data_IF_875145874993
#
_entry.id   IF_875145874993
#
_cell.length_a   1.000
_cell.length_b   1.000
_cell.length_c   1.000
_cell.angle_alpha   90.00
_cell.angle_beta   90.00
_cell.angle_gamma   90.00
#
_symmetry.space_group_name_H-M   'P 1'
#
loop_
_entity.id
_entity.type
_entity.pdbx_description
1 polymer ?
#
# COMPACT_ATOMS: atom_id res chain seq x y z
N UNK A 1 22.11 0.76 6.21
CA UNK A 1 21.57 -0.24 5.73
C UNK A 1 20.52 1.01 4.48
N UNK A 2 20.66 0.83 3.64
CA UNK A 2 19.88 1.90 2.64
C UNK A 2 17.75 1.63 2.39
N UNK A 3 16.78 1.86 2.73
CA UNK A 3 15.76 1.39 2.95
C UNK A 3 15.21 1.22 1.24
N UNK A 4 15.12 0.07 0.39
CA UNK A 4 14.53 -0.04 -0.78
C UNK A 4 13.80 1.21 -1.43
N UNK A 5 14.19 2.35 -1.83
CA UNK A 5 13.01 3.15 -2.67
C UNK A 5 11.65 2.56 -3.01
N UNK A 6 10.96 2.80 -3.34
CA UNK A 6 9.58 2.53 -4.05
C UNK A 6 9.68 1.89 -5.36
N UNK A 7 10.29 2.81 -5.73
CA UNK A 7 10.83 1.88 -7.54
C UNK A 7 11.38 0.76 -7.05
N UNK A 8 11.98 0.56 -6.36
CA UNK A 8 12.71 -0.63 -6.47
C UNK A 8 11.42 -2.22 -6.14
N UNK A 9 10.67 -1.81 -5.32
CA UNK A 9 9.70 -2.17 -5.17
C UNK A 9 8.65 -2.80 -6.76
N UNK A 10 8.54 -1.35 -7.00
CA UNK A 10 7.53 -1.77 -8.32
C UNK A 10 8.65 -2.44 -9.28
N UNK A 11 9.99 -2.47 -9.42
CA UNK A 11 10.61 -3.16 -10.03
C UNK A 11 10.94 -4.76 -9.88
N UNK A 12 10.66 -5.26 -8.48
CA UNK A 12 10.40 -6.78 -7.96
C UNK A 12 9.31 -6.88 -8.21
N UNK A 13 8.40 -6.55 -8.28
CA UNK A 13 7.05 -6.86 -8.75
C UNK A 13 6.53 -7.39 -10.25
N UNK A 14 7.42 -6.30 -10.99
CA UNK A 14 7.13 -6.52 -12.26
C UNK A 14 8.26 -7.54 -12.67
N UNK A 15 9.33 -7.95 -12.18
CA UNK A 15 9.96 -9.10 -12.16
C UNK A 15 9.55 -10.18 -12.34
N UNK A 16 8.30 -9.79 -11.18
CA UNK A 16 7.77 -11.37 -10.57
C UNK A 16 6.91 -11.68 -10.95
N UNK A 17 5.98 -10.58 -11.19
CA UNK A 17 4.76 -10.86 -12.00
C UNK A 17 4.52 -11.63 -13.76
N UNK A 18 5.49 -10.80 -14.46
CA UNK A 18 5.66 -10.16 -15.99
C UNK A 18 6.94 -11.42 -16.30
N UNK A 19 8.23 -11.84 -15.36
CA UNK A 19 8.98 -12.57 -15.72
C UNK A 19 10.23 -11.79 -16.47
N UNK A 20 10.29 -10.66 -15.83
CA UNK A 20 10.98 -9.13 -16.46
C UNK A 20 12.68 -9.58 -16.00
N UNK A 21 13.28 -9.11 -16.31
CA UNK A 21 15.01 -9.10 -15.91
C UNK A 21 15.14 -7.90 -15.58
N UNK A 22 14.30 -6.51 -15.00
CA UNK A 22 14.37 -5.24 -15.09
C UNK A 22 15.54 -5.09 -13.90
N UNK A 23 16.72 -4.62 -14.26
CA UNK A 23 17.72 -3.74 -13.08
C UNK A 23 17.54 -2.31 -12.21
N UNK A 24 18.53 -2.21 -11.36
CA UNK A 24 18.43 -0.78 -11.15
C UNK A 24 18.92 0.44 -11.41
N UNK A 25 19.33 0.19 -13.49
CA UNK A 25 19.26 0.89 -14.55
C UNK A 25 17.97 1.28 -14.87
N UNK A 26 16.81 0.75 -14.73
CA UNK A 26 15.48 0.61 -15.34
C UNK A 26 14.80 1.54 -13.90
N UNK A 27 15.08 2.03 -12.67
CA UNK A 27 14.95 2.76 -11.91
C UNK A 27 14.65 4.05 -12.32
N UNK A 28 15.49 4.66 -12.90
CA UNK A 28 15.54 6.08 -13.43
C UNK A 28 14.68 6.18 -14.69
N UNK A 29 14.05 5.86 -15.28
CA UNK A 29 13.28 5.58 -16.60
C UNK A 29 12.01 5.30 -16.01
N UNK A 30 11.57 4.45 -14.74
CA UNK A 30 10.35 4.08 -14.83
C UNK A 30 9.82 5.32 -13.61
N UNK A 31 10.92 6.03 -12.89
CA UNK A 31 10.91 7.22 -12.04
C UNK A 31 10.08 8.14 -12.77
N UNK A 32 10.95 8.55 -13.79
CA UNK A 32 10.92 9.91 -14.78
C UNK A 32 9.28 9.52 -15.10
N UNK A 33 8.68 8.57 -15.77
CA UNK A 33 7.37 8.13 -15.80
C UNK A 33 6.43 8.19 -15.34
N UNK A 34 7.05 7.42 -14.03
CA UNK A 34 5.60 8.31 -12.89
C UNK A 34 5.84 9.90 -12.62
N UNK A 35 6.88 10.44 -12.37
CA UNK A 35 6.95 11.48 -12.09
C UNK A 35 6.53 12.17 -13.14
N UNK A 36 6.68 11.71 -14.45
CA UNK A 36 5.61 12.64 -15.66
C UNK A 36 4.20 12.81 -15.63
N UNK A 37 3.67 11.39 -15.34
CA UNK A 37 2.59 11.13 -14.74
C UNK A 37 1.71 11.98 -13.78
N UNK A 38 2.16 12.67 -12.57
CA UNK A 38 2.02 12.91 -11.84
C UNK A 38 1.94 14.20 -12.23
N UNK A 39 2.94 15.11 -13.31
CA UNK A 39 2.62 16.11 -13.45
C UNK A 39 2.09 16.52 -14.77
N UNK A 40 1.79 15.90 -15.51
CA UNK A 40 0.98 16.00 -16.68
C UNK A 40 -0.21 15.25 -16.59
N UNK A 41 -0.67 14.94 -15.16
CA UNK A 41 -2.28 14.12 -15.92
C UNK A 41 -2.99 15.26 -14.66
N UNK A 42 -2.54 16.04 -14.62
CA UNK A 42 -3.26 18.05 -14.05
C UNK A 42 -4.37 16.85 -13.41
N UNK A 43 -4.48 15.84 -12.84
CA UNK A 43 -5.43 15.75 -11.70
C UNK A 43 -5.71 16.65 -10.62
N UNK A 44 -5.68 17.77 -10.81
CA UNK A 44 -6.46 18.67 -10.07
C UNK A 44 -7.95 18.29 -9.55
N UNK A 45 -8.17 19.08 -8.72
CA UNK A 45 -9.35 18.85 -7.26
C UNK A 45 -10.79 18.86 -8.19
N UNK A 46 -10.31 19.35 -9.67
CA UNK A 46 -11.57 18.95 -10.58
C UNK A 46 -11.98 17.46 -10.95
N UNK A 47 -10.80 17.22 -11.24
CA UNK A 47 -11.12 15.81 -12.10
C UNK A 47 -11.65 14.68 -10.39
N UNK A 48 -12.16 15.27 -9.75
CA UNK A 48 -13.16 14.47 -8.63
C UNK A 48 -14.30 13.91 -9.27
N UNK A 49 -14.72 13.95 -10.57
CA UNK A 49 -15.98 14.15 -11.11
C UNK A 49 -15.89 12.71 -12.20
N UNK A 50 -14.43 12.42 -12.29
CA UNK A 50 -14.13 11.85 -13.89
C UNK A 50 -14.44 9.95 -12.94
N UNK A 51 -15.35 9.62 -13.78
CA UNK A 51 -15.47 8.13 -13.32
C UNK A 51 -14.10 7.51 -13.67
N UNK A 52 -13.44 6.24 -13.03
CA UNK A 52 -12.40 5.50 -13.10
C UNK A 52 -12.31 5.23 -14.77
N UNK A 53 -12.68 5.22 -15.38
CA UNK A 53 -12.53 5.11 -17.00
C UNK A 53 -11.78 6.31 -18.11
N UNK A 54 -12.72 7.05 -17.14
CA UNK A 54 -12.02 8.80 -18.05
C UNK A 54 -10.21 8.74 -17.55
N UNK A 55 -9.84 8.56 -16.39
CA UNK A 55 -8.63 8.41 -15.37
C UNK A 55 -8.10 7.38 -16.28
N UNK A 56 -8.33 6.10 -16.76
CA UNK A 56 -7.91 5.50 -17.43
C UNK A 56 -7.67 6.00 -18.82
N UNK A 57 -8.20 6.30 -19.64
CA UNK A 57 -7.95 6.94 -20.82
C UNK A 57 -7.38 7.77 -20.72
N UNK A 58 -6.79 9.10 -19.60
CA UNK A 58 -6.47 10.28 -19.38
C UNK A 58 -4.55 9.72 -19.27
N UNK A 59 -4.67 8.38 -18.43
CA UNK A 59 -3.14 7.56 -18.24
C UNK A 59 -3.06 6.60 -19.50
N UNK A 60 -3.43 6.43 -20.30
CA UNK A 60 -3.08 5.09 -21.55
C UNK A 60 -2.63 6.34 -22.37
N UNK A 61 -3.63 7.68 -22.62
CA UNK A 61 -3.16 8.77 -23.89
C UNK A 61 -1.48 8.80 -23.62
N UNK A 62 -1.11 9.05 -22.20
CA UNK A 62 -0.25 10.04 -21.52
C UNK A 62 1.01 8.57 -21.01
N UNK A 63 0.63 7.75 -21.02
CA UNK A 63 1.49 6.73 -20.92
C UNK A 63 1.90 6.26 -22.40
N UNK A 64 1.11 6.37 -23.29
CA UNK A 64 1.51 6.23 -24.89
C UNK A 64 2.70 7.36 -25.47
N UNK A 65 2.10 8.90 -25.08
CA UNK A 65 3.00 9.97 -24.98
C UNK A 65 4.43 9.46 -24.55
N UNK A 66 4.62 9.31 -23.24
CA UNK A 66 5.42 8.88 -22.50
C UNK A 66 6.11 7.83 -23.16
N UNK A 67 6.27 6.80 -23.21
CA UNK A 67 6.27 5.32 -24.03
C UNK A 67 7.34 6.46 -25.38
N UNK A 68 6.35 6.84 -26.14
CA UNK A 68 7.22 7.28 -27.45
C UNK A 68 8.61 8.05 -27.00
N UNK A 69 8.64 8.99 -25.81
CA UNK A 69 10.18 9.68 -25.44
C UNK A 69 10.78 8.73 -25.12
N UNK A 70 10.34 7.61 -24.43
CA UNK A 70 11.57 7.01 -23.44
C UNK A 70 12.58 5.93 -24.20
N UNK A 71 11.70 5.79 -25.54
CA UNK A 71 12.30 4.67 -26.91
C UNK A 71 13.80 5.20 -26.90
N UNK A 72 14.06 6.60 -26.68
CA UNK A 72 15.46 6.60 -26.95
C UNK A 72 16.63 5.69 -25.61
N UNK A 73 15.90 5.62 -24.62
CA UNK A 73 16.97 5.35 -23.65
C UNK A 73 16.71 3.45 -23.01
N UNK A 74 15.42 2.95 -23.66
CA UNK A 74 15.48 1.71 -23.36
C UNK A 74 14.43 1.07 -23.94
N UNK A 75 14.77 0.85 -25.40
CA UNK A 75 14.72 0.36 -26.50
C UNK A 75 14.19 -1.39 -26.58
N UNK A 76 15.00 -1.86 -25.93
CA UNK A 76 14.73 -3.77 -25.50
C UNK A 76 13.30 -3.78 -24.70
N UNK A 77 12.88 -2.90 -23.68
CA UNK A 77 11.66 -2.58 -22.86
C UNK A 77 10.63 -2.32 -23.95
N UNK A 78 10.93 -0.87 -24.44
CA UNK A 78 10.17 -0.57 -25.75
C UNK A 78 9.60 -1.19 -26.61
N UNK A 79 10.22 -2.16 -27.18
CA UNK A 79 9.90 -2.81 -28.16
C UNK A 79 9.13 -4.87 -27.91
N UNK A 80 9.01 -4.81 -26.56
CA UNK A 80 8.93 -5.99 -25.80
C UNK A 80 7.38 -5.68 -25.32
N UNK A 81 6.96 -4.16 -25.19
CA UNK A 81 6.03 -3.24 -24.73
C UNK A 81 4.77 -3.18 -26.04
N UNK A 82 5.21 -2.86 -27.01
CA UNK A 82 4.85 -2.90 -28.46
C UNK A 82 4.28 -4.31 -29.05
N UNK A 83 5.43 -4.78 -29.12
CA UNK A 83 5.78 -6.03 -30.24
C UNK A 83 4.29 -7.05 -29.15
N UNK A 84 4.57 -7.14 -27.91
CA UNK A 84 3.33 -8.31 -27.12
C UNK A 84 2.64 -7.46 -26.80
N UNK A 85 1.46 -7.23 -27.61
CA UNK A 85 0.26 -6.70 -27.20
C UNK A 85 -0.21 -7.15 -25.54
N UNK A 86 0.00 -8.58 -25.16
CA UNK A 86 -1.03 -8.93 -24.23
C UNK A 86 0.20 -8.33 -22.82
N UNK A 87 1.65 -8.75 -23.35
CA UNK A 87 2.81 -7.98 -21.96
C UNK A 87 2.75 -6.67 -22.24
N UNK A 88 2.23 -5.56 -23.10
CA UNK A 88 1.82 -4.18 -22.89
C UNK A 88 0.58 -3.80 -22.12
N UNK A 89 -0.13 -4.17 -22.28
CA UNK A 89 -1.76 -4.23 -21.54
C UNK A 89 -1.40 -4.69 -20.16
N UNK A 90 -0.78 -5.67 -20.07
CA UNK A 90 -0.79 -6.26 -18.17
C UNK A 90 0.31 -5.11 -17.55
N UNK A 91 1.20 -4.59 -18.51
CA UNK A 91 2.33 -3.64 -17.40
C UNK A 91 1.87 -2.24 -17.88
N UNK A 92 0.72 -1.83 -18.46
CA UNK A 92 0.05 -0.94 -18.90
C UNK A 92 -1.22 -0.86 -17.16
N UNK A 93 -1.62 -1.52 -17.04
CA UNK A 93 -2.87 -1.58 -16.19
C UNK A 93 -1.66 -2.27 -14.47
N UNK A 94 -0.91 -2.50 -14.67
CA UNK A 94 0.12 -2.64 -13.53
C UNK A 94 0.02 -0.94 -13.21
N UNK A 95 1.31 -0.55 -13.76
CA UNK A 95 1.44 1.09 -13.88
C UNK A 95 0.17 1.54 -13.31
N UNK A 96 -0.90 1.45 -14.26
CA UNK A 96 -2.02 2.52 -13.78
C UNK A 96 -2.74 1.85 -12.44
N UNK A 97 -2.71 0.96 -12.06
CA UNK A 97 -2.92 0.55 -10.35
C UNK A 97 -1.85 1.35 -9.33
N UNK A 98 -0.77 0.82 -9.97
CA UNK A 98 0.24 2.48 -9.07
C UNK A 98 -0.32 3.60 -8.57
N UNK A 99 -0.49 4.12 -9.96
CA UNK A 99 -0.71 5.71 -10.35
C UNK A 99 -2.21 5.95 -9.32
N UNK A 100 -2.77 4.94 -9.36
CA UNK A 100 -4.42 5.07 -8.58
C UNK A 100 -3.80 5.16 -7.54
N UNK A 101 -3.41 3.81 -7.04
CA UNK A 101 -2.81 3.92 -5.25
C UNK A 101 -2.36 5.39 -5.07
N UNK A 102 -0.77 5.70 -5.77
CA UNK A 102 -0.51 7.00 -5.27
C UNK A 102 -1.29 8.33 -5.18
N UNK A 103 -2.67 8.02 -5.67
CA UNK A 103 -3.41 9.41 -5.52
C UNK A 103 -5.07 9.28 -5.04
N UNK A 104 -4.86 8.24 -4.46
CA UNK A 104 -6.02 8.09 -3.58
C UNK A 104 -6.45 9.02 -2.55
N UNK A 105 -7.74 8.89 -2.66
CA UNK A 105 -8.49 10.01 -1.82
C UNK A 105 -9.14 9.35 -0.83
N UNK A 106 -8.92 9.66 0.77
CA UNK A 106 -9.76 9.31 1.75
C UNK A 106 -11.29 9.11 1.95
N UNK A 107 -11.51 10.05 1.18
CA UNK A 107 -13.28 10.73 0.96
C UNK A 107 -13.66 10.16 -0.34
N UNK A 108 -12.69 9.15 -1.08
CA UNK A 108 -13.21 7.95 -2.10
C UNK A 108 -13.48 6.79 -1.78
N UNK A 109 -12.52 6.65 -0.55
CA UNK A 109 -12.35 5.23 -0.05
C UNK A 109 -13.97 5.30 1.06
N UNK A 110 -14.26 6.12 1.48
CA UNK A 110 -14.98 6.46 2.32
C UNK A 110 -16.74 6.06 1.71
N UNK A 111 -16.66 6.28 0.69
CA UNK A 111 -18.10 5.70 -0.03
C UNK A 111 -17.84 4.19 -0.56
N UNK A 112 -17.29 3.09 -0.12
CA UNK A 112 -16.73 2.08 -0.45
C UNK A 112 -16.83 1.61 1.08
N UNK A 113 -17.28 0.25 1.12
CA UNK A 113 -17.46 -0.91 2.55
C UNK A 113 -16.22 -1.24 2.53
N UNK A 114 -15.96 -1.83 3.78
CA UNK A 114 -14.62 -2.80 4.35
C UNK A 114 -14.47 -3.71 3.22
N UNK A 115 -13.62 -4.30 2.33
CA UNK A 115 -13.27 -5.50 1.81
C UNK A 115 -12.10 -6.02 2.33
N UNK A 116 -11.53 -6.78 1.50
CA UNK A 116 -10.30 -7.34 1.25
C UNK A 116 -9.03 -6.47 1.41
N UNK A 117 -9.33 -5.58 0.39
CA UNK A 117 -8.20 -4.04 0.21
C UNK A 117 -8.44 -2.96 0.89
N UNK A 118 -9.16 -2.84 1.91
CA UNK A 118 -9.91 -1.89 2.74
C UNK A 118 -10.27 -1.82 3.75
N UNK A 119 -9.84 -1.35 4.49
CA UNK A 119 -10.32 -1.51 6.19
C UNK A 119 -10.32 -0.06 6.58
N UNK A 120 -10.68 0.32 7.76
CA UNK A 120 -11.44 1.31 8.73
C UNK A 120 -11.39 1.34 10.12
N UNK A 121 -10.25 2.02 10.82
CA UNK A 121 -10.25 2.11 12.10
C UNK A 121 -9.87 3.24 12.88
N UNK A 122 -10.79 3.25 13.93
CA UNK A 122 -11.25 4.57 14.95
C UNK A 122 -10.17 5.36 15.26
N UNK A 123 -8.86 4.63 15.30
CA UNK A 123 -7.78 5.46 16.40
C UNK A 123 -6.58 4.40 16.09
N UNK A 124 -5.27 4.81 15.83
CA UNK A 124 -4.19 3.83 16.14
C UNK A 124 -3.44 3.40 17.63
N UNK A 125 -4.18 4.36 18.49
CA UNK A 125 -3.35 3.88 19.94
C UNK A 125 -4.99 3.50 20.81
N UNK A 126 -5.76 4.86 20.48
CA UNK A 126 -6.93 5.31 22.22
C UNK A 126 -7.85 4.30 21.87
N UNK A 127 -8.86 3.63 23.32
CA UNK A 127 -9.52 2.88 22.79
C UNK A 127 -10.86 3.91 23.48
N UNK A 128 -11.28 4.13 22.51
CA UNK A 128 -12.52 5.41 22.11
C UNK A 128 -13.79 4.76 23.39
N UNK A 129 -13.82 4.03 23.78
CA UNK A 129 -14.70 3.43 24.46
C UNK A 129 -14.48 3.42 26.28
N UNK A 130 -12.92 3.20 26.80
CA UNK A 130 -12.52 3.45 27.26
C UNK A 130 -11.77 4.42 27.69
N UNK A 131 -11.82 5.60 26.87
CA UNK A 131 -11.06 7.18 26.77
C UNK A 131 -10.05 6.49 27.63
N UNK A 132 -9.25 5.87 27.04
CA UNK A 132 -7.54 5.12 27.50
C UNK A 132 -6.62 4.95 26.27
N UNK A 133 -5.51 5.17 26.39
CA UNK A 133 -4.23 4.56 26.04
C UNK A 133 -4.83 2.90 25.74
N UNK A 134 -5.09 2.37 24.79
CA UNK A 134 -4.64 1.03 24.45
C UNK A 134 -3.68 -0.01 23.55
N UNK A 135 -2.73 0.13 23.43
CA UNK A 135 -1.65 -0.05 22.98
C UNK A 135 -1.98 -1.95 22.26
N UNK A 136 -2.14 -2.76 23.41
CA UNK A 136 -2.44 -4.44 23.49
C UNK A 136 -3.25 -4.37 22.36
N UNK A 137 -4.38 -3.62 22.74
CA UNK A 137 -5.57 -3.53 21.59
C UNK A 137 -5.54 -3.43 20.53
N UNK A 138 -5.65 -1.66 20.66
CA UNK A 138 -6.16 -0.79 19.28
C UNK A 138 -4.83 -1.16 18.78
N UNK A 139 -3.62 -0.49 19.13
CA UNK A 139 -2.15 -0.65 18.38
C UNK A 139 -1.93 -2.11 17.35
N UNK A 140 -2.22 -3.06 18.14
CA UNK A 140 -2.35 -4.51 17.70
C UNK A 140 -3.28 -4.65 16.68
N UNK A 141 -4.49 -4.24 16.89
CA UNK A 141 -5.29 -4.36 15.77
C UNK A 141 -5.14 -3.66 14.80
N UNK A 142 -4.45 -2.42 14.31
CA UNK A 142 -4.08 -1.85 13.16
C UNK A 142 -3.14 -2.48 12.92
N UNK A 143 -1.79 -2.98 13.52
CA UNK A 143 -0.91 -3.85 12.86
C UNK A 143 -1.15 -5.30 12.46
N UNK A 144 -2.06 -5.91 12.71
CA UNK A 144 -2.23 -7.30 12.29
C UNK A 144 -2.97 -6.82 11.07
N UNK A 145 -3.67 -5.90 10.88
CA UNK A 145 -4.24 -5.64 9.56
C UNK A 145 -3.52 -5.34 8.64
N UNK A 146 -2.17 -4.15 8.85
CA UNK A 146 -1.46 -4.07 8.28
C UNK A 146 -0.43 -5.87 7.65
N UNK A 147 -0.03 -6.27 8.81
CA UNK A 147 0.62 -7.63 8.48
C UNK A 147 -0.35 -8.43 7.48
N UNK A 148 -1.77 -8.14 7.36
CA UNK A 148 -1.79 -9.05 6.41
C UNK A 148 -2.72 -8.41 5.26
N UNK A 149 -2.69 -7.40 5.27
CA UNK A 149 -2.11 -6.45 3.73
C UNK A 149 -0.82 -7.11 3.33
N UNK A 150 0.19 -6.51 3.99
CA UNK A 150 1.23 -6.53 3.39
C UNK A 150 1.36 -8.44 2.53
N UNK A 151 0.32 -8.94 3.41
CA UNK A 151 0.82 -10.86 3.10
C UNK A 151 0.12 -10.71 1.94
N UNK A 152 -0.98 -10.36 1.56
CA UNK A 152 -2.08 -10.68 0.38
C UNK A 152 -1.48 -9.65 -0.16
N UNK A 153 -2.51 -8.90 -1.25
CA UNK A 153 -2.50 -8.65 -2.30
C UNK A 153 -2.48 -6.95 -2.20
N UNK A 154 -2.01 -6.29 -0.99
CA UNK A 154 -1.59 -5.15 -0.37
C UNK A 154 -3.40 -4.75 0.15
N UNK A 155 -3.43 -2.70 -0.12
CA UNK A 155 -5.09 -2.41 0.47
C UNK A 155 -4.75 -1.27 1.21
N UNK A 156 -5.81 -0.60 1.42
CA UNK A 156 -5.83 0.95 2.38
C UNK A 156 -6.44 0.64 3.57
N UNK A 157 -5.51 1.36 4.75
CA UNK A 157 -6.30 1.75 6.14
C UNK A 157 -6.55 2.70 5.83
N UNK A 158 -7.67 3.22 6.36
CA UNK A 158 -7.84 4.52 6.92
C UNK A 158 -7.88 4.54 8.36
N UNK A 159 -6.66 5.05 9.06
CA UNK A 159 -7.22 5.60 10.67
C UNK A 159 -7.52 7.18 11.06
N UNK A 160 -8.41 6.95 12.04
CA UNK A 160 -9.43 8.05 12.15
C UNK A 160 -11.09 7.90 11.66
N UNK A 161 -11.53 6.95 11.52
CA UNK A 161 -12.37 6.81 10.75
C UNK A 161 -13.23 4.98 11.80
N UNK A 162 -14.57 5.41 11.82
CA UNK A 162 -14.97 4.14 12.60
C UNK A 162 -15.61 3.14 11.53
N UNK A 163 -16.39 2.02 12.01
CA UNK A 163 -16.64 1.45 11.06
C UNK A 163 -17.75 1.55 10.31
N UNK A 164 -18.85 1.97 10.75
CA UNK A 164 -19.92 2.80 10.29
C UNK A 164 -19.31 3.92 8.79
N UNK A 165 -17.89 4.05 9.07
CA UNK A 165 -17.55 5.17 7.95
C UNK A 165 -17.59 6.95 8.58
N UNK A 166 -18.26 6.55 9.95
CA UNK A 166 -17.98 8.44 10.83
C UNK A 166 -16.73 8.41 10.53
N UNK A 167 -16.32 9.87 10.46
CA UNK A 167 -14.66 10.26 10.76
C UNK A 167 -14.87 11.03 11.96
N UNK A 168 -13.57 10.25 12.46
CA UNK A 168 -13.47 10.87 13.74
C UNK A 168 -12.59 11.65 13.90
N UNK A 169 -11.59 11.58 13.01
CA UNK A 169 -10.21 12.39 12.89
C UNK A 169 -9.34 11.25 14.11
N UNK A 170 -7.85 11.72 13.97
CA UNK A 170 -6.84 10.95 14.50
C UNK A 170 -6.25 11.98 15.82
N UNK A 171 -7.36 12.77 16.08
CA UNK A 171 -7.19 14.05 17.02
C UNK A 171 -7.31 13.01 18.51
N UNK A 172 -8.03 12.05 18.18
CA UNK A 172 -8.35 10.86 19.78
C UNK A 172 -7.00 10.39 20.33
N UNK A 173 -6.52 10.47 19.37
CA UNK A 173 -5.07 9.37 19.66
C UNK A 173 -4.03 10.52 20.69
N UNK A 174 -4.46 11.55 21.03
CA UNK A 174 -3.46 12.61 22.10
C UNK A 174 -2.51 12.53 21.61
N UNK A 175 -1.74 12.47 20.22
CA UNK A 175 -0.18 12.98 19.69
C UNK A 175 -0.30 14.66 19.42
N UNK A 176 0.61 15.06 19.82
CA UNK A 176 0.74 16.54 19.64
C UNK A 176 0.46 17.26 18.09
N UNK A 177 0.86 16.55 17.22
CA UNK A 177 0.39 16.79 15.78
C UNK A 177 0.67 16.03 15.04
N UNK A 178 0.22 15.96 13.56
CA UNK A 178 0.64 14.69 12.27
C UNK A 178 2.13 14.68 12.15
N UNK A 179 2.96 15.47 12.74
CA UNK A 179 3.90 14.69 12.72
C UNK A 179 4.88 13.62 13.42
N UNK A 180 4.18 13.89 14.97
CA UNK A 180 4.44 13.26 16.03
C UNK A 180 3.53 11.79 15.70
N UNK A 181 2.15 11.99 15.18
CA UNK A 181 1.83 10.91 14.46
C UNK A 181 2.32 9.56 13.65
N UNK A 182 2.67 11.05 12.71
CA UNK A 182 3.34 9.90 11.35
C UNK A 182 4.60 9.22 11.91
N UNK A 183 5.56 9.75 13.07
CA UNK A 183 6.53 9.11 14.07
C UNK A 183 5.94 8.02 14.53
N UNK A 184 5.50 7.81 15.63
CA UNK A 184 4.65 7.07 16.72
C UNK A 184 4.27 5.66 15.52
N UNK A 185 3.59 5.98 14.40
CA UNK A 185 3.30 5.22 13.64
C UNK A 185 4.47 4.32 13.30
N UNK A 186 5.21 5.05 12.26
CA UNK A 186 6.25 4.50 11.98
C UNK A 186 6.85 3.58 13.05
N UNK A 187 7.30 3.99 14.03
CA UNK A 187 7.77 3.67 15.15
C UNK A 187 7.22 2.02 15.36
N UNK A 188 5.98 2.20 15.68
CA UNK A 188 4.93 0.59 16.17
C UNK A 188 4.71 -0.06 15.09
N UNK A 189 4.74 0.48 13.67
CA UNK A 189 4.94 -0.46 12.69
C UNK A 189 6.75 -0.92 12.64
N UNK A 190 7.61 -0.60 12.66
CA UNK A 190 8.76 -1.08 12.69
C UNK A 190 9.13 -1.81 14.09
N UNK A 191 8.93 -1.76 15.05
CA UNK A 191 8.59 -2.35 16.83
C UNK A 191 8.02 -3.77 16.10
N UNK A 192 6.76 -4.01 15.89
CA UNK A 192 5.44 -4.93 15.69
C UNK A 192 5.98 -5.66 14.00
N UNK A 193 6.13 -5.20 12.99
CA UNK A 193 6.81 -5.52 11.76
C UNK A 193 7.86 -5.79 11.29
N UNK A 194 8.55 -5.42 12.18
CA UNK A 194 10.48 -5.02 11.44
C UNK A 194 10.51 -3.81 10.42
N UNK A 195 11.75 -3.52 9.97
CA UNK A 195 12.26 -2.07 9.19
C UNK A 195 11.77 -2.47 7.62
N UNK A 196 11.60 -3.70 7.45
CA UNK A 196 11.44 -3.85 5.75
C UNK A 196 9.88 -3.79 5.30
N UNK A 197 8.98 -4.22 6.44
CA UNK A 197 7.64 -3.72 6.36
C UNK A 197 7.07 -2.21 6.23
N UNK A 198 7.84 -1.27 7.10
CA UNK A 198 7.97 -0.02 6.49
C UNK A 198 7.82 0.11 5.26
N UNK A 199 9.13 -0.06 4.13
CA UNK A 199 8.84 0.38 3.09
C UNK A 199 8.08 0.03 1.81
N UNK A 200 7.19 -1.18 2.39
CA UNK A 200 6.14 -1.47 1.56
C UNK A 200 4.51 -0.50 2.11
N UNK A 201 4.68 0.38 3.10
CA UNK A 201 3.53 1.19 3.30
C UNK A 201 3.85 2.60 3.14
N UNK A 202 3.00 3.66 2.52
CA UNK A 202 2.82 5.08 2.37
C UNK A 202 2.12 5.54 2.93
N UNK A 203 1.96 6.10 3.90
CA UNK A 203 0.79 6.40 5.22
C UNK A 203 0.96 8.46 4.53
N UNK A 204 -0.16 8.85 4.23
CA UNK A 204 -0.22 9.97 4.24
C UNK A 204 -1.51 10.57 4.77
N UNK A 205 -1.18 11.73 5.54
CA UNK A 205 -2.66 12.58 6.09
C UNK A 205 -3.39 13.39 5.06
N UNK A 206 -4.55 13.51 5.69
CA UNK A 206 -5.77 14.27 4.63
C UNK A 206 -6.48 14.17 5.37
N UNK A 207 -7.48 15.43 5.09
CA UNK A 207 -8.53 16.31 5.64
C UNK A 207 -9.64 16.18 5.06
N UNK A 208 -10.30 15.28 5.77
CA UNK A 208 -11.91 14.42 5.42
C UNK A 208 -12.91 15.39 6.11
N UNK A 209 -14.12 15.66 5.76
CA UNK A 209 -15.15 16.42 6.07
C UNK A 209 -14.47 17.60 7.98
N UNK A 210 -13.35 18.49 7.39
CA UNK A 210 -12.36 19.15 8.29
C UNK A 210 -11.90 18.50 9.89
N UNK A 211 -11.80 16.91 9.62
CA UNK A 211 -11.02 16.35 10.35
C UNK A 211 -9.68 16.06 9.72
N UNK A 212 -8.63 15.91 10.63
CA UNK A 212 -7.64 15.11 9.79
C UNK A 212 -7.68 13.34 10.09
N UNK A 213 -7.29 12.77 9.03
CA UNK A 213 -7.31 11.08 9.00
C UNK A 213 -5.94 10.84 8.40
N UNK A 214 -5.26 9.73 9.24
CA UNK A 214 -4.15 8.71 8.14
C UNK A 214 -4.93 7.89 7.14
N UNK A 215 -4.42 8.62 5.94
CA UNK A 215 -4.54 6.94 4.51
C UNK A 215 -3.53 6.61 4.65
N UNK A 216 -3.29 5.22 5.14
CA UNK A 216 -2.08 4.30 4.74
C UNK A 216 -2.38 3.34 3.27
N UNK A 217 -1.27 3.62 2.46
CA UNK A 217 -1.88 2.22 1.43
C UNK A 217 -0.58 1.37 1.98
N UNK A 218 -0.75 -0.11 1.70
CA UNK A 218 0.01 -0.81 2.27
C UNK A 218 0.08 -1.81 0.57
N UNK A 219 1.24 -1.98 0.39
CA UNK A 219 2.01 -2.47 -0.56
C UNK A 219 1.77 -4.49 -0.57
N UNK A 220 2.14 -5.13 -1.34
CA UNK A 220 2.09 -6.65 -0.87
C UNK A 220 3.59 -6.46 -1.03
N UNK A 221 4.01 -6.96 0.01
CA UNK A 221 5.40 -7.58 0.35
C UNK A 221 5.86 -8.52 -0.35
N UNK A 222 7.16 -8.57 -0.64
CA UNK A 222 8.13 -9.66 -1.15
C UNK A 222 8.14 -10.62 -0.64
N UNK A 223 8.53 -10.47 0.76
CA UNK A 223 8.99 -11.64 1.83
C UNK A 223 7.62 -11.44 3.21
N UNK A 224 7.67 -12.60 3.41
CA UNK A 224 6.68 -12.92 4.76
C UNK A 224 6.79 -12.05 6.06
N UNK A 225 5.20 -11.26 6.50
CA UNK A 225 5.99 -10.68 7.20
C UNK A 225 4.95 -11.33 8.44
N UNK A 226 6.08 -10.95 9.67
CA UNK A 226 4.86 -11.55 10.96
C UNK A 226 5.11 -10.69 12.06
N UNK A 227 3.73 -10.35 12.50
CA UNK A 227 3.43 -9.60 13.64
C UNK A 227 4.22 -9.98 15.07
N UNK A 228 5.53 -9.13 15.54
CA UNK A 228 5.71 -9.52 16.55
C UNK A 228 5.36 -8.51 17.35
N UNK A 229 4.33 -8.77 18.67
CA UNK A 229 3.97 -7.43 19.65
C UNK A 229 4.44 -8.28 21.04
N UNK A 230 4.37 -7.16 22.08
CA UNK A 230 5.18 -7.69 23.28
C UNK A 230 3.92 -7.15 23.83
N UNK A 231 3.18 -8.57 24.85
CA UNK A 231 2.17 -8.68 25.42
C UNK A 231 1.15 -9.97 25.46
N UNK A 232 1.60 -10.56 24.22
CA UNK A 232 1.05 -11.68 23.72
C UNK A 232 1.99 -12.66 24.03
N UNK A 233 1.77 -13.90 24.68
CA UNK A 233 2.92 -14.87 25.13
C UNK A 233 3.56 -14.54 24.47
N UNK A 234 4.79 -14.94 24.72
CA UNK A 234 6.51 -15.09 24.23
C UNK A 234 6.19 -16.17 22.55
N UNK A 235 5.64 -16.06 21.84
CA UNK A 235 5.73 -16.50 20.74
C UNK A 235 7.11 -16.46 19.69
N UNK A 236 8.37 -16.90 19.91
CA UNK A 236 9.77 -16.61 18.96
C UNK A 236 9.66 -16.24 17.80
N UNK A 237 8.49 -16.89 17.20
CA UNK A 237 7.92 -16.58 15.72
C UNK A 237 6.92 -15.20 14.71
N UNK A 238 6.36 -15.26 15.78
CA UNK A 238 5.52 -13.83 15.90
C UNK A 238 3.99 -14.46 15.00
N UNK A 239 3.48 -13.64 14.90
CA UNK A 239 1.80 -14.34 14.41
C UNK A 239 1.88 -13.46 12.85
N UNK A 240 1.32 -14.84 12.29
CA UNK A 240 1.08 -14.37 10.36
C UNK A 240 -0.25 -14.25 10.34
N UNK A 241 -0.66 -13.34 9.48
CA UNK A 241 -2.37 -12.70 9.45
C UNK A 241 -1.94 -12.29 7.93
N UNK A 242 -3.45 -13.04 7.15
CA UNK A 242 -3.34 -12.53 6.25
C UNK A 242 -5.15 -11.87 6.08
N UNK A 243 -5.64 -11.59 4.54
CA UNK A 243 -6.87 -10.67 4.37
C UNK A 243 -8.04 -12.19 3.80
N UNK A 244 -8.79 -12.42 4.47
CA UNK A 244 -9.78 -13.16 4.17
C UNK A 244 -11.39 -12.76 3.61
N UNK A 245 -11.94 -11.84 2.78
CA UNK A 245 -12.68 -10.90 2.56
C UNK A 245 -12.22 -9.58 3.25
N UNK A 246 -13.59 -9.21 4.15
CA UNK A 246 -13.44 -8.05 4.90
C UNK A 246 -12.79 -8.48 6.16
N UNK A 247 -12.65 -9.86 6.30
CA UNK A 247 -11.41 -10.04 7.82
C UNK A 247 -10.28 -10.05 7.70
N UNK A 248 -9.17 -9.94 8.72
CA UNK A 248 -8.19 -10.53 9.17
C UNK A 248 -7.81 -11.83 9.85
N UNK A 249 -7.65 -12.75 9.15
CA UNK A 249 -6.99 -13.84 9.64
C UNK A 249 -5.87 -14.22 10.36
N UNK A 250 -5.85 -15.24 11.28
CA UNK A 250 -4.46 -15.55 12.08
C UNK A 250 -4.21 -17.08 11.25
N UNK A 251 -3.23 -17.26 10.81
CA UNK A 251 -3.00 -18.65 9.99
C UNK A 251 -2.59 -19.88 11.38
N UNK A 252 -2.56 -20.85 11.48
CA UNK A 252 -1.92 -21.73 12.14
C UNK A 252 -0.84 -22.35 11.73
N UNK A 253 0.41 -22.23 12.48
CA UNK A 253 1.79 -22.80 12.02
C UNK A 253 2.17 -23.77 10.74
N UNK A 254 0.97 -24.91 10.61
CA UNK A 254 0.45 -25.80 9.71
C UNK A 254 0.56 -24.88 8.05
N UNK A 255 -0.89 -24.01 8.18
CA UNK A 255 -1.58 -23.08 7.25
C UNK A 255 -0.31 -21.82 6.74
N UNK A 256 0.45 -21.57 7.60
CA UNK A 256 1.86 -20.45 7.53
C UNK A 256 2.76 -21.07 6.42
N UNK A 257 3.23 -22.31 6.70
CA UNK A 257 4.23 -23.15 5.84
C UNK A 257 3.80 -23.41 4.28
N UNK A 258 2.63 -24.05 4.13
CA UNK A 258 2.08 -23.88 3.27
C UNK A 258 1.69 -22.69 2.16
N UNK A 259 1.05 -21.63 3.38
CA UNK A 259 0.67 -19.99 2.46
C UNK A 259 2.05 -19.57 1.92
N UNK A 260 3.15 -19.68 2.85
CA UNK A 260 4.51 -18.87 2.45
C UNK A 260 5.13 -19.48 1.49
N UNK A 261 5.18 -20.88 1.25
CA UNK A 261 5.50 -21.64 -0.13
C UNK A 261 5.18 -21.28 -1.32
N UNK A 262 3.55 -21.29 -0.93
CA UNK A 262 2.58 -20.84 -2.40
C UNK A 262 2.89 -19.57 -3.28
N UNK A 263 3.06 -18.92 -1.94
CA UNK A 263 2.61 -17.06 -2.18
C UNK A 263 4.05 -16.31 -2.42
N UNK A 264 4.83 -17.01 -1.75
CA UNK A 264 6.80 -16.09 -1.70
C UNK A 264 7.55 -16.99 -2.10
N UNK A 265 6.88 -17.68 -3.31
CA UNK A 265 8.31 -19.01 -3.84
C UNK A 265 9.47 -18.14 -4.09
N UNK A 266 10.44 -18.93 -3.08
CA UNK A 266 12.08 -19.05 -3.07
C UNK A 266 12.86 -18.77 -4.17
N UNK A 267 12.94 -17.86 -4.79
CA UNK A 267 13.44 -17.75 -6.91
C UNK A 267 14.89 -18.61 -6.24
N UNK A 268 14.32 -19.27 -7.37
CA UNK A 268 15.82 -20.46 -7.93
C UNK A 268 16.38 -19.79 -8.52
#
# INVERSE_FOLDING_TARGET
EEHPEPLSLIIAELNERFGLNLGPEHRVTLGQMMERLDRDTGLDASARVNTRENVRLAFEQKVEDTIQEIVDTNFSLYKRITDDRVFGEAIKNFLFDQYLRSHRQADELLKQQESKTLEFKASLRWNLKENRQDDKVITHSVLKTIAAFLNTEGGDLLIGVADDRTVLGIDHDRLENDDKFMLHLAQVVRNGLGDRAGTCIDPKMQIVQGKTVCLMSCQRSPEPVFLKWKGVEEQLEGEFYVRSGPGTVRLSAKSVEEYIRTRFPQGR
#
